data_IF_440080521889
#
_entry.id   IF_440080521889
#
_cell.length_a   1.000
_cell.length_b   1.000
_cell.length_c   1.000
_cell.angle_alpha   90.00
_cell.angle_beta   90.00
_cell.angle_gamma   90.00
#
_symmetry.space_group_name_H-M   'P 1'
#
loop_
_entity.id
_entity.type
_entity.pdbx_description
1 polymer ?
#
# COMPACT_ATOMS: atom_id res chain seq x y z
N UNK A 1 -36.67 -8.86 21.30
CA UNK A 1 -35.81 -7.99 21.78
C UNK A 1 -35.10 -7.23 21.09
N UNK A 2 -35.07 -5.73 20.52
CA UNK A 2 -33.88 -4.56 19.72
C UNK A 2 -33.06 -4.71 20.40
N UNK A 3 -32.07 -5.22 19.69
CA UNK A 3 -30.70 -5.28 20.24
C UNK A 3 -30.34 -3.68 20.00
N UNK A 4 -30.04 -2.96 20.57
CA UNK A 4 -29.44 -1.39 20.63
C UNK A 4 -28.33 -1.48 19.06
N UNK A 5 -28.56 -0.46 18.01
CA UNK A 5 -27.20 0.21 17.11
C UNK A 5 -25.79 0.03 17.89
N UNK A 6 -25.99 0.39 19.44
CA UNK A 6 -24.42 1.07 20.44
C UNK A 6 -24.09 -0.85 20.50
N UNK A 7 -25.17 -1.53 20.87
CA UNK A 7 -24.90 -2.67 21.36
C UNK A 7 -24.26 -3.69 19.78
N UNK A 8 -24.76 -3.80 19.18
CA UNK A 8 -24.59 -4.39 17.65
C UNK A 8 -22.56 -3.80 16.89
N UNK A 9 -22.57 -2.48 17.05
CA UNK A 9 -20.96 -1.63 16.87
C UNK A 9 -20.71 -2.80 18.05
N UNK A 10 -20.55 -2.75 19.50
CA UNK A 10 -19.78 -3.21 20.75
C UNK A 10 -19.10 -4.57 19.92
N UNK A 11 -20.23 -5.70 20.01
CA UNK A 11 -20.34 -6.84 19.38
C UNK A 11 -18.80 -6.53 18.35
N UNK A 12 -19.86 -5.83 17.40
CA UNK A 12 -18.53 -5.69 16.22
C UNK A 12 -17.04 -5.68 16.23
N UNK A 13 -16.57 -4.62 17.63
CA UNK A 13 -15.41 -3.87 17.67
C UNK A 13 -14.85 -5.65 18.11
N UNK A 14 -15.76 -5.96 19.39
CA UNK A 14 -14.97 -7.21 19.91
C UNK A 14 -14.88 -8.16 19.29
N UNK A 15 -15.49 -8.62 18.62
CA UNK A 15 -15.39 -10.07 17.90
C UNK A 15 -14.24 -9.69 16.26
N UNK A 16 -14.78 -8.80 15.69
CA UNK A 16 -13.25 -8.23 14.31
C UNK A 16 -12.24 -7.54 14.83
N UNK A 17 -12.44 -6.57 15.52
CA UNK A 17 -11.46 -5.79 15.45
C UNK A 17 -10.00 -6.26 15.25
N UNK A 18 -9.24 -7.21 16.13
CA UNK A 18 -8.36 -7.80 15.64
C UNK A 18 -7.75 -8.58 13.82
N UNK A 19 -9.10 -8.89 14.00
CA UNK A 19 -9.14 -9.56 12.58
C UNK A 19 -9.13 -8.03 11.18
N UNK A 20 -9.87 -7.29 11.20
CA UNK A 20 -9.83 -5.95 10.75
C UNK A 20 -8.56 -5.20 10.91
N UNK A 21 -7.27 -5.37 12.17
CA UNK A 21 -5.43 -4.57 12.08
C UNK A 21 -5.32 -5.36 10.69
N UNK A 22 -5.41 -6.92 10.68
CA UNK A 22 -4.36 -7.40 9.79
C UNK A 22 -4.88 -6.39 7.73
N UNK A 23 -6.14 -6.55 7.90
CA UNK A 23 -6.35 -5.70 6.79
C UNK A 23 -6.05 -4.12 6.16
N UNK A 24 -6.25 -3.26 7.16
CA UNK A 24 -5.43 -1.85 7.28
C UNK A 24 -3.55 -2.39 6.87
N UNK A 25 -3.61 -2.95 7.93
CA UNK A 25 -1.73 -3.15 7.59
C UNK A 25 -1.62 -3.63 5.87
N UNK A 26 -2.61 -4.33 5.81
CA UNK A 26 -2.11 -4.91 4.30
C UNK A 26 -2.13 -3.81 3.34
N UNK A 27 -3.37 -2.87 3.28
CA UNK A 27 -3.27 -1.68 2.63
C UNK A 27 -2.20 -0.61 2.47
N UNK A 28 -1.45 -0.50 3.50
CA UNK A 28 0.03 0.52 3.83
C UNK A 28 0.94 -0.39 2.95
N UNK A 29 0.84 -1.51 2.92
CA UNK A 29 2.16 -2.70 2.73
C UNK A 29 1.86 -2.47 1.02
N UNK A 30 0.70 -2.82 0.72
CA UNK A 30 0.52 -2.19 -0.70
C UNK A 30 0.57 -1.34 -1.46
N UNK A 31 0.13 0.08 -0.41
CA UNK A 31 0.92 1.35 -0.81
C UNK A 31 2.37 1.64 -0.98
N UNK A 32 2.79 1.09 -0.02
CA UNK A 32 4.54 0.93 0.14
C UNK A 32 4.98 0.37 -1.25
N UNK A 33 4.82 -0.92 -1.51
CA UNK A 33 5.01 -1.49 -2.57
C UNK A 33 4.57 -0.66 -3.81
N UNK A 34 3.65 -0.30 -3.94
CA UNK A 34 3.32 0.42 -5.23
C UNK A 34 4.33 1.93 -5.32
N UNK A 35 4.57 2.34 -4.01
CA UNK A 35 5.03 3.23 -3.99
C UNK A 35 7.23 3.23 -4.62
N UNK A 36 7.12 2.13 -4.17
CA UNK A 36 8.61 1.29 -4.14
C UNK A 36 8.84 1.40 -5.80
N UNK A 37 7.67 0.38 -6.43
CA UNK A 37 7.99 -0.06 -7.89
C UNK A 37 8.15 1.38 -8.70
N UNK A 38 6.99 2.53 -8.36
CA UNK A 38 7.22 3.48 -9.43
C UNK A 38 8.42 4.44 -9.11
N UNK A 39 9.16 4.05 -7.79
CA UNK A 39 10.56 5.02 -7.60
C UNK A 39 11.79 3.98 -8.35
N UNK A 40 11.60 2.66 -8.01
CA UNK A 40 12.62 1.71 -9.58
C UNK A 40 12.26 1.98 -10.75
N UNK A 41 10.79 1.97 -11.18
CA UNK A 41 10.76 2.40 -12.65
C UNK A 41 11.33 3.77 -13.42
N UNK A 42 10.75 4.97 -12.26
CA UNK A 42 11.68 6.24 -12.76
C UNK A 42 13.47 5.91 -12.76
N UNK A 43 13.78 5.72 -11.93
CA UNK A 43 15.26 5.13 -11.63
C UNK A 43 15.95 4.79 -12.80
N UNK A 44 15.19 3.45 -12.95
CA UNK A 44 15.61 2.51 -14.10
C UNK A 44 15.37 3.44 -15.80
N UNK A 45 14.27 4.24 -15.49
CA UNK A 45 14.15 5.09 -16.85
C UNK A 45 15.14 6.09 -16.90
N UNK A 46 15.58 7.05 -15.75
CA UNK A 46 17.07 7.80 -15.92
C UNK A 46 17.93 7.23 -15.85
N UNK A 47 18.70 5.79 -15.77
CA UNK A 47 19.54 4.89 -16.06
C UNK A 47 20.00 5.21 -17.22
N UNK A 48 18.38 4.23 -17.71
CA UNK A 48 18.52 4.16 -19.31
C UNK A 48 19.02 4.92 -19.99
N UNK A 49 18.25 6.24 -20.05
CA UNK A 49 18.64 7.74 -20.88
C UNK A 49 20.05 7.60 -19.96
N UNK A 50 20.63 8.07 -19.37
CA UNK A 50 21.61 8.33 -18.79
C UNK A 50 23.11 7.40 -20.19
N UNK A 51 22.38 6.33 -20.11
CA UNK A 51 23.27 4.85 -20.67
C UNK A 51 23.27 5.52 -22.59
N UNK A 52 22.19 5.63 -22.76
CA UNK A 52 22.08 6.17 -24.34
C UNK A 52 22.36 7.52 -24.93
N UNK A 53 22.01 8.48 -23.51
CA UNK A 53 23.00 9.42 -23.56
C UNK A 53 24.47 9.24 -24.31
N UNK A 54 25.10 8.98 -22.87
CA UNK A 54 27.08 8.75 -23.02
C UNK A 54 27.07 8.12 -24.24
N UNK A 55 26.46 6.91 -25.20
CA UNK A 55 26.75 5.97 -26.06
C UNK A 55 26.44 6.94 -27.42
N UNK A 56 25.75 8.12 -27.10
CA UNK A 56 26.21 8.72 -28.35
C UNK A 56 27.08 10.01 -28.28
N UNK A 57 27.74 10.22 -27.13
CA UNK A 57 28.79 11.12 -26.85
C UNK A 57 29.68 10.85 -26.86
N UNK A 58 30.21 8.97 -27.13
CA UNK A 58 31.65 8.60 -27.62
C UNK A 58 31.76 7.98 -29.46
#
# INVERSE_FOLDING_TARGET
MKTDVADAYQLGEMFYKEELEPYKKRGQYLMNLRYLTRQYESLTGMYVQAKLHDTFLT
#
